data_IF_711166472089
#
_entry.id   IF_711166472089
#
_cell.length_a   1.000
_cell.length_b   1.000
_cell.length_c   1.000
_cell.angle_alpha   90.00
_cell.angle_beta   90.00
_cell.angle_gamma   90.00
#
_symmetry.space_group_name_H-M   'P 1'
#
loop_
_entity.id
_entity.type
_entity.pdbx_description
1 polymer ?
#
# COMPACT_ATOMS: atom_id res chain seq x y z
N UNK A 1 -9.13 0.62 -1.73
CA UNK A 1 -8.50 0.24 -2.65
C UNK A 1 -7.27 -1.24 -2.91
N UNK A 2 -6.88 -0.63 -1.24
CA UNK A 2 -5.81 -2.13 -1.29
C UNK A 2 -6.15 -3.46 -1.48
N UNK A 3 -7.21 -3.58 -0.67
CA UNK A 3 -7.96 -4.64 -0.98
C UNK A 3 -7.81 -5.65 -2.70
N UNK A 4 -8.51 -4.67 -3.43
CA UNK A 4 -8.64 -4.43 -5.13
C UNK A 4 -7.43 -4.78 -5.66
N UNK A 5 -6.03 -4.29 -4.94
CA UNK A 5 -5.02 -4.46 -5.86
C UNK A 5 -4.46 -5.79 -5.25
N UNK A 6 -4.11 -6.68 -3.57
CA UNK A 6 -4.33 -7.64 -3.85
C UNK A 6 -4.84 -8.84 -4.44
N UNK A 7 -6.29 -8.40 -4.30
CA UNK A 7 -7.06 -9.56 -5.45
C UNK A 7 -6.84 -9.45 -6.85
N UNK A 8 -6.63 -8.47 -7.56
CA UNK A 8 -6.23 -8.17 -9.16
C UNK A 8 -4.56 -8.68 -8.90
N UNK A 9 -3.91 -8.47 -8.31
CA UNK A 9 -2.24 -8.92 -8.38
C UNK A 9 -1.80 -10.21 -7.49
N UNK A 10 -2.92 -10.97 -6.65
CA UNK A 10 -2.89 -12.15 -5.52
C UNK A 10 -1.75 -13.16 -6.39
N UNK A 11 -1.94 -13.37 -7.48
CA UNK A 11 -1.49 -14.48 -8.10
C UNK A 11 -0.28 -13.86 -9.01
N UNK A 12 0.16 -12.59 -9.11
CA UNK A 12 1.41 -12.01 -9.55
C UNK A 12 2.66 -11.69 -8.58
N UNK A 13 1.67 -10.93 -7.45
CA UNK A 13 2.57 -11.29 -5.85
C UNK A 13 2.94 -12.80 -5.51
N UNK A 14 1.93 -13.77 -5.56
CA UNK A 14 2.66 -14.84 -4.91
C UNK A 14 3.97 -15.70 -6.22
N UNK A 15 3.32 -15.61 -7.17
CA UNK A 15 5.38 -15.89 -8.39
C UNK A 15 5.85 -15.04 -8.16
N UNK A 16 5.85 -13.82 -8.19
CA UNK A 16 7.36 -12.98 -7.61
C UNK A 16 7.88 -12.90 -6.22
N UNK A 17 7.25 -13.61 -5.48
CA UNK A 17 7.66 -13.62 -3.81
C UNK A 17 8.28 -14.84 -3.95
N UNK A 18 7.52 -16.01 -4.91
CA UNK A 18 8.38 -17.14 -4.49
C UNK A 18 9.60 -17.20 -5.43
N UNK A 19 9.70 -16.63 -6.81
CA UNK A 19 10.83 -16.32 -7.85
C UNK A 19 11.83 -14.78 -6.73
N UNK A 20 11.78 -15.05 -5.07
CA UNK A 20 12.36 -14.27 -4.16
C UNK A 20 12.64 -12.64 -4.39
N UNK A 21 11.49 -12.15 -5.08
CA UNK A 21 11.46 -10.70 -5.42
C UNK A 21 11.26 -9.89 -3.71
N UNK A 22 11.62 -8.73 -3.65
CA UNK A 22 11.50 -8.22 -2.18
C UNK A 22 10.49 -7.59 -2.15
N UNK A 23 9.66 -7.30 -1.19
CA UNK A 23 8.83 -6.49 -0.47
C UNK A 23 8.55 -4.74 -1.33
N UNK A 24 9.66 -4.25 -1.58
CA UNK A 24 9.84 -3.06 -2.63
C UNK A 24 9.98 -3.05 -3.88
N UNK A 25 10.52 -4.57 -4.62
CA UNK A 25 10.27 -4.69 -6.30
C UNK A 25 8.39 -5.45 -6.11
N UNK A 26 7.66 -5.64 -5.50
CA UNK A 26 6.57 -6.12 -5.46
C UNK A 26 5.43 -5.08 -4.75
N UNK A 27 6.08 -4.11 -3.93
CA UNK A 27 5.08 -3.09 -4.08
C UNK A 27 5.24 -1.41 -4.35
N UNK A 28 6.40 -1.49 -4.91
CA UNK A 28 7.09 -0.37 -5.43
C UNK A 28 6.14 0.19 -6.16
N UNK A 29 5.80 -0.06 -7.09
CA UNK A 29 4.55 0.62 -8.24
C UNK A 29 3.36 1.50 -7.53
N UNK A 30 3.26 0.09 -6.04
CA UNK A 30 1.92 0.80 -5.53
C UNK A 30 1.97 1.99 -4.71
N UNK A 31 3.49 1.43 -3.73
CA UNK A 31 4.11 2.99 -3.52
C UNK A 31 3.96 4.17 -4.00
N UNK A 32 4.62 4.40 -4.92
CA UNK A 32 4.93 5.78 -5.95
C UNK A 32 3.15 5.97 -5.99
N UNK A 33 1.86 5.03 -6.47
CA UNK A 33 0.63 5.22 -6.61
C UNK A 33 0.14 6.27 -5.55
N UNK A 34 0.51 5.34 -4.45
CA UNK A 34 -0.04 6.20 -3.32
C UNK A 34 1.01 7.48 -2.98
N UNK A 35 2.03 7.61 -3.09
CA UNK A 35 2.88 8.65 -3.32
C UNK A 35 2.19 9.99 -4.13
N UNK A 36 1.93 9.63 -4.98
CA UNK A 36 1.43 10.58 -6.09
C UNK A 36 0.07 10.96 -5.66
N UNK A 37 -1.17 9.92 -5.29
CA UNK A 37 -2.21 10.33 -4.72
C UNK A 37 -2.23 11.53 -3.49
N UNK A 38 -1.57 10.95 -2.72
CA UNK A 38 -0.68 11.82 -1.68
C UNK A 38 -0.30 13.37 -1.81
N UNK A 39 0.36 13.45 -2.87
CA UNK A 39 0.58 14.76 -3.38
C UNK A 39 0.10 15.37 -3.92
N UNK A 40 -1.27 14.95 -4.38
CA UNK A 40 -2.83 15.88 -5.11
C UNK A 40 -3.04 15.70 -3.81
N UNK A 41 -3.29 15.18 -3.05
CA UNK A 41 -4.49 15.57 -1.24
C UNK A 41 -3.76 16.77 -0.74
N UNK A 42 -1.99 16.23 -0.46
CA UNK A 42 -0.89 17.70 0.21
C UNK A 42 -1.50 18.89 -0.80
N UNK A 43 -1.75 18.99 -2.21
CA UNK A 43 -1.86 20.15 -2.83
C UNK A 43 -3.41 20.57 -2.59
N UNK A 44 -4.36 20.07 -2.63
CA UNK A 44 -5.67 20.26 -2.20
C UNK A 44 -5.58 20.60 -0.62
N UNK A 45 -5.49 20.22 0.51
CA UNK A 45 -5.38 20.37 1.75
C UNK A 45 -4.40 21.63 1.71
N UNK A 46 -3.31 22.39 0.92
CA UNK A 46 -3.00 23.74 1.13
C UNK A 46 -3.82 24.42 0.26
N UNK A 47 -4.55 24.33 -0.62
CA UNK A 47 -5.43 25.08 -1.20
C UNK A 47 -6.27 25.52 -0.49
N UNK A 48 -7.14 24.16 0.72
CA UNK A 48 -8.32 24.76 1.29
C UNK A 48 -7.79 25.47 2.59
N UNK A 49 -6.49 24.90 3.56
CA UNK A 49 -6.12 24.94 4.86
C UNK A 49 -5.09 26.59 4.64
N UNK A 50 -4.68 27.27 3.53
CA UNK A 50 -3.92 27.67 3.66
C UNK A 50 -2.44 27.42 4.33
N UNK A 51 -2.44 26.80 4.92
CA UNK A 51 -1.35 25.90 6.04
C UNK A 51 -0.47 24.78 5.83
N UNK A 52 0.75 25.20 5.45
CA UNK A 52 2.09 24.37 5.06
C UNK A 52 1.65 23.52 6.07
N UNK A 53 1.66 23.85 7.67
CA UNK A 53 2.06 22.66 8.36
C UNK A 53 0.71 21.64 8.84
N UNK A 54 -0.69 22.29 8.43
CA UNK A 54 -1.85 21.32 7.95
C UNK A 54 -1.70 20.27 6.96
N UNK A 55 -1.26 20.92 5.69
CA UNK A 55 -1.56 19.54 4.59
C UNK A 55 0.17 18.55 5.04
N UNK A 56 1.01 19.50 5.57
CA UNK A 56 2.04 18.41 5.84
C UNK A 56 1.63 16.70 6.33
N UNK A 57 1.07 17.37 7.52
CA UNK A 57 0.38 16.64 8.76
C UNK A 57 -0.75 15.53 7.75
N UNK A 58 -1.61 16.22 7.24
CA UNK A 58 -2.36 15.15 6.41
C UNK A 58 -1.76 14.29 5.85
N UNK A 59 -0.41 14.10 4.80
CA UNK A 59 0.27 13.97 4.44
C UNK A 59 1.53 12.74 5.16
N UNK A 60 1.80 13.19 5.36
CA UNK A 60 2.25 12.39 6.65
C UNK A 60 1.34 10.89 7.36
N UNK A 61 -0.09 11.75 7.77
CA UNK A 61 -0.92 10.68 7.91
C UNK A 61 -1.57 9.52 7.02
N UNK A 62 -1.35 10.10 6.01
CA UNK A 62 -1.95 9.14 4.93
C UNK A 62 -0.81 8.07 4.60
N UNK A 63 0.53 9.02 4.77
CA UNK A 63 1.21 7.75 4.18
C UNK A 63 1.35 6.90 5.15
N UNK A 64 1.26 7.21 6.79
CA UNK A 64 1.53 6.44 7.73
C UNK A 64 0.08 5.23 7.61
N UNK A 65 -0.96 5.24 7.66
CA UNK A 65 -2.29 4.92 7.15
C UNK A 65 -1.76 3.92 5.98
N UNK A 66 -1.39 4.27 4.54
CA UNK A 66 -1.22 3.31 3.66
C UNK A 66 0.30 2.11 4.08
N UNK A 67 1.04 2.96 4.68
CA UNK A 67 2.37 1.65 5.05
C UNK A 67 1.42 0.43 5.98
N UNK A 68 0.78 1.22 7.32
CA UNK A 68 0.28 -0.06 7.98
C UNK A 68 -0.91 -0.69 7.24
N UNK A 69 -1.97 -0.14 6.68
CA UNK A 69 -2.72 -0.92 5.79
C UNK A 69 -2.32 -1.86 4.64
N UNK A 70 -0.78 -1.53 4.36
CA UNK A 70 -0.13 -2.64 3.23
C UNK A 70 0.77 -3.84 4.17
N UNK A 71 1.22 -3.05 4.90
CA UNK A 71 1.51 -4.51 6.02
C UNK A 71 0.65 -5.57 6.93
N UNK A 72 -0.51 -4.83 7.53
CA UNK A 72 -1.63 -5.59 7.81
C UNK A 72 -2.05 -6.64 6.70
N UNK A 73 -2.38 -6.46 5.27
CA UNK A 73 -2.56 -6.78 3.85
C UNK A 73 -1.94 -7.59 3.85
N UNK A 74 -0.18 -7.38 3.83
CA UNK A 74 0.69 -8.52 2.79
C UNK A 74 0.62 -9.73 4.41
N UNK A 75 0.30 -8.96 5.68
CA UNK A 75 0.51 -10.34 6.52
C UNK A 75 -1.04 -11.09 6.65
N UNK A 76 -2.25 -10.77 6.34
CA UNK A 76 -3.13 -11.36 6.29
C UNK A 76 -3.14 -12.44 4.98
N UNK A 77 -3.00 -11.67 3.90
CA UNK A 77 -2.50 -12.34 2.45
C UNK A 77 -1.46 -13.97 2.69
N UNK A 78 -0.45 -13.36 3.85
CA UNK A 78 0.57 -14.74 3.99
C UNK A 78 -0.16 -15.80 4.88
N UNK A 79 -0.92 -15.40 5.74
CA UNK A 79 -1.58 -16.29 6.46
C UNK A 79 -2.76 -16.96 6.04
N UNK A 80 -3.39 -16.56 5.03
CA UNK A 80 -4.61 -16.99 3.83
C UNK A 80 -3.68 -18.06 2.98
N UNK A 81 -2.44 -17.59 2.23
CA UNK A 81 -1.99 -18.36 1.08
C UNK A 81 -0.91 -19.51 2.23
N UNK A 82 -0.48 -19.27 2.97
CA UNK A 82 -0.30 -20.33 4.02
C UNK A 82 -1.12 -21.64 4.30
N UNK A 83 -2.60 -21.16 4.37
CA UNK A 83 -3.68 -21.61 5.17
C UNK A 83 -4.16 -22.89 3.79
N UNK A 84 -4.14 -22.26 2.72
CA UNK A 84 -4.46 -22.48 1.25
C UNK A 84 -3.60 -23.97 0.81
N UNK A 85 -2.13 -23.81 1.00
CA UNK A 85 -1.12 -24.62 0.93
C UNK A 85 -0.77 -25.62 1.73
N UNK A 86 -1.65 -25.26 3.02
CA UNK A 86 -1.88 -26.10 3.75
C UNK A 86 -3.17 -27.62 3.61
N UNK A 87 -3.87 -26.98 2.23
CA UNK A 87 -5.06 -27.33 2.40
C UNK A 87 -6.08 -27.70 3.39
N UNK A 88 -6.60 -26.63 3.62
CA UNK A 88 -7.89 -26.23 4.59
C UNK A 88 -8.67 -25.43 4.17
#
# INVERSE_FOLDING_TARGET
MNLLYFETFKRKIAIKRIAGMGFIELHGSYLGEQVGSALIGMGLAMFMTKSVIVSLGVVVALLINSWMLLNNQAKREEKIQLSVLNGR
#
